data_IF_326456139143
#
_entry.id   IF_326456139143
#
_cell.length_a   1.000
_cell.length_b   1.000
_cell.length_c   1.000
_cell.angle_alpha   90.00
_cell.angle_beta   90.00
_cell.angle_gamma   90.00
#
_symmetry.space_group_name_H-M   'P 1'
#
loop_
_entity.id
_entity.type
_entity.pdbx_description
1 polymer ?
#
# COMPACT_ATOMS: atom_id res chain seq x y z
N UNK A 1 12.67 15.28 36.75
CA UNK A 1 13.34 14.35 35.37
C UNK A 1 12.03 13.79 34.73
N UNK A 2 12.25 14.65 33.44
CA UNK A 2 11.19 14.27 32.37
C UNK A 2 12.03 12.83 31.34
N UNK A 3 11.11 11.36 31.99
CA UNK A 3 11.17 11.05 31.28
C UNK A 3 10.91 11.14 29.48
N UNK A 4 11.83 11.19 28.52
CA UNK A 4 11.61 11.22 27.33
C UNK A 4 10.61 10.28 26.92
N UNK A 5 9.47 9.97 26.19
CA UNK A 5 8.85 8.83 25.66
C UNK A 5 9.59 8.83 24.51
N UNK A 6 10.84 7.97 24.10
CA UNK A 6 10.95 7.63 22.85
C UNK A 6 9.97 7.08 22.19
N UNK A 7 9.49 8.01 21.00
CA UNK A 7 8.34 7.01 20.38
C UNK A 7 8.87 6.01 19.54
N UNK A 8 8.49 4.62 19.73
CA UNK A 8 8.95 3.17 19.03
C UNK A 8 8.74 3.08 17.86
N UNK A 9 8.17 4.19 16.81
CA UNK A 9 7.50 4.69 15.52
C UNK A 9 8.89 5.16 14.82
N UNK A 10 10.13 4.83 14.75
CA UNK A 10 11.33 5.16 14.22
C UNK A 10 12.17 4.34 14.57
N UNK A 11 12.33 3.16 14.68
CA UNK A 11 13.41 2.18 14.46
C UNK A 11 12.96 1.04 13.72
N UNK A 12 12.31 0.36 13.30
CA UNK A 12 12.09 -0.24 12.25
C UNK A 12 12.06 0.56 10.92
N UNK A 13 13.40 1.37 10.69
CA UNK A 13 13.75 1.87 9.39
C UNK A 13 13.82 0.34 8.65
N UNK A 14 13.19 0.24 7.70
CA UNK A 14 12.71 -0.40 5.84
C UNK A 14 13.86 -0.25 6.08
N UNK A 15 15.53 -0.44 5.83
CA UNK A 15 16.46 -0.92 4.91
C UNK A 15 15.58 -1.79 4.09
N UNK A 16 14.24 -1.76 3.13
CA UNK A 16 13.89 -2.25 2.21
C UNK A 16 14.36 -1.65 1.07
N UNK A 17 15.43 -1.74 0.41
CA UNK A 17 15.51 -0.82 -0.94
C UNK A 17 14.59 -1.50 -1.74
N UNK A 18 13.39 -0.51 -2.28
CA UNK A 18 12.49 -0.90 -3.22
C UNK A 18 12.73 -1.29 -4.70
N UNK A 19 14.10 -1.54 -5.02
CA UNK A 19 14.56 -2.14 -5.91
C UNK A 19 16.04 -2.23 -6.18
N UNK A 20 16.21 -3.28 -5.39
CA UNK A 20 17.57 -4.35 -5.27
C UNK A 20 16.82 -5.37 -6.85
N UNK A 21 17.43 -4.48 -8.07
CA UNK A 21 17.60 -4.83 -9.28
C UNK A 21 18.20 -5.95 -9.56
N UNK A 22 17.79 -7.15 -9.30
CA UNK A 22 18.75 -8.27 -9.45
C UNK A 22 19.61 -8.20 -10.99
N UNK A 23 21.34 -8.23 -10.65
CA UNK A 23 22.09 -7.63 -11.22
C UNK A 23 22.23 -9.04 -12.42
N UNK A 24 22.14 -9.26 -13.78
CA UNK A 24 22.92 -9.83 -14.56
C UNK A 24 23.57 -11.18 -14.36
N UNK A 25 22.49 -12.24 -13.49
CA UNK A 25 22.88 -13.62 -13.42
C UNK A 25 22.53 -13.87 -14.76
N UNK A 26 23.60 -15.24 -15.13
CA UNK A 26 22.77 -16.11 -16.38
C UNK A 26 21.53 -17.15 -16.04
N UNK A 27 20.39 -16.52 -16.24
CA UNK A 27 18.99 -17.21 -15.72
C UNK A 27 19.27 -18.41 -16.84
N UNK A 28 18.58 -19.43 -15.91
CA UNK A 28 18.63 -20.75 -15.79
C UNK A 28 16.92 -21.35 -17.06
N UNK A 29 16.42 -19.99 -17.29
CA UNK A 29 15.40 -20.39 -17.96
C UNK A 29 15.66 -21.12 -19.17
N UNK A 30 14.37 -21.87 -19.16
CA UNK A 30 14.52 -23.22 -20.40
C UNK A 30 15.64 -24.36 -20.00
N UNK A 31 16.04 -24.33 -18.64
CA UNK A 31 16.60 -25.78 -18.30
C UNK A 31 15.64 -27.11 -18.01
N UNK A 32 15.88 -28.06 -18.28
CA UNK A 32 14.64 -29.16 -17.97
C UNK A 32 15.53 -30.14 -16.93
N UNK A 33 14.60 -30.20 -15.86
CA UNK A 33 15.01 -31.24 -14.63
C UNK A 33 14.70 -32.60 -15.17
N UNK A 34 15.37 -33.57 -15.41
CA UNK A 34 14.67 -34.89 -16.03
C UNK A 34 14.55 -35.66 -15.04
N UNK A 35 13.03 -36.13 -15.32
CA UNK A 35 12.50 -37.14 -13.97
C UNK A 35 11.83 -36.15 -13.23
N UNK A 36 11.14 -36.89 -12.00
CA UNK A 36 10.23 -36.52 -10.52
C UNK A 36 10.94 -35.49 -10.18
N UNK A 37 10.30 -34.50 -9.58
CA UNK A 37 10.91 -33.46 -8.68
C UNK A 37 10.74 -33.81 -7.47
N UNK A 38 12.16 -33.33 -6.80
CA UNK A 38 12.07 -33.20 -5.68
C UNK A 38 13.03 -32.33 -5.00
N UNK A 39 13.18 -31.77 -3.72
CA UNK A 39 13.55 -30.21 -3.09
C UNK A 39 15.00 -30.19 -3.70
N UNK A 40 16.08 -31.39 -3.22
CA UNK A 40 17.14 -31.20 -4.01
C UNK A 40 17.72 -30.67 -5.31
N UNK A 41 16.89 -31.25 -6.11
CA UNK A 41 16.52 -30.51 -7.60
C UNK A 41 16.28 -29.41 -8.14
N UNK A 42 15.64 -28.76 -6.86
CA UNK A 42 15.02 -27.60 -7.20
C UNK A 42 16.09 -26.76 -6.29
N UNK A 43 16.68 -27.01 -5.60
CA UNK A 43 17.42 -26.41 -4.75
C UNK A 43 19.18 -26.22 -5.56
N UNK A 44 19.03 -27.48 -6.44
CA UNK A 44 20.57 -27.25 -7.18
C UNK A 44 20.16 -26.26 -8.84
N UNK A 45 18.56 -26.12 -9.29
CA UNK A 45 18.33 -24.87 -9.84
C UNK A 45 18.48 -23.81 -9.12
N UNK A 46 18.37 -23.40 -8.07
CA UNK A 46 18.37 -22.18 -7.72
C UNK A 46 19.92 -21.33 -7.39
N UNK A 47 20.51 -22.77 -6.74
CA UNK A 47 21.78 -22.46 -5.92
C UNK A 47 22.99 -22.65 -7.08
N UNK A 48 22.68 -24.10 -7.58
CA UNK A 48 23.28 -24.08 -8.40
C UNK A 48 24.59 -25.97 -8.16
N UNK A 49 24.45 -25.77 -6.64
CA UNK A 49 25.35 -26.97 -5.66
C UNK A 49 24.46 -27.44 -4.92
N UNK A 50 24.07 -28.44 -4.97
CA UNK A 50 23.07 -28.99 -3.23
C UNK A 50 23.80 -30.35 -3.02
N UNK A 51 24.14 -30.60 -1.84
CA UNK A 51 24.49 -31.61 -1.28
C UNK A 51 23.81 -32.74 -0.78
N UNK A 52 23.72 -33.49 -1.46
CA UNK A 52 23.00 -34.52 -0.94
C UNK A 52 22.29 -35.22 0.20
N UNK A 53 24.02 -35.45 1.05
CA UNK A 53 24.33 -35.68 2.23
C UNK A 53 23.86 -35.06 3.43
N UNK A 54 24.04 -33.69 2.92
CA UNK A 54 23.77 -32.83 4.49
C UNK A 54 22.11 -31.83 3.85
N UNK A 55 21.52 -32.54 2.82
CA UNK A 55 20.30 -31.62 2.66
C UNK A 55 19.89 -30.09 2.01
N UNK A 56 21.23 -29.59 2.01
CA UNK A 56 21.12 -27.84 1.58
C UNK A 56 21.95 -27.66 0.65
N UNK A 57 22.07 -26.60 0.05
CA UNK A 57 22.48 -26.26 -0.74
C UNK A 57 24.07 -24.88 0.00
N UNK A 58 24.87 -25.16 -0.22
CA UNK A 58 26.03 -24.30 0.47
C UNK A 58 26.05 -23.11 -0.68
N UNK A 59 25.87 -21.72 -0.05
CA UNK A 59 26.43 -20.69 -0.76
C UNK A 59 27.65 -20.13 -0.66
N UNK A 60 28.10 -20.13 -1.46
CA UNK A 60 29.80 -19.33 -1.24
C UNK A 60 29.48 -17.60 -1.80
N UNK A 61 29.46 -17.04 -1.02
CA UNK A 61 29.71 -15.59 -1.54
C UNK A 61 30.31 -14.58 -2.26
N UNK A 62 30.22 -14.46 -3.67
CA UNK A 62 31.43 -13.49 -3.98
C UNK A 62 31.71 -12.58 -3.56
N UNK A 63 33.10 -12.29 -3.68
CA UNK A 63 33.96 -10.96 -3.46
C UNK A 63 33.27 -9.74 -4.03
N UNK A 64 32.26 -9.81 -4.56
CA UNK A 64 31.35 -8.25 -5.15
C UNK A 64 30.06 -8.35 -4.14
N UNK A 65 29.93 -9.29 -3.79
CA UNK A 65 28.53 -9.17 -2.66
C UNK A 65 28.59 -8.69 -1.17
N UNK A 66 29.02 -7.30 -1.43
CA UNK A 66 28.49 -6.85 0.11
C UNK A 66 27.91 -7.12 0.78
N UNK A 67 27.97 -7.54 2.25
CA UNK A 67 27.55 -7.64 2.94
C UNK A 67 26.88 -9.41 3.12
N UNK A 68 28.33 -10.08 2.26
CA UNK A 68 27.83 -11.64 2.60
C UNK A 68 27.87 -11.93 4.38
N UNK A 69 26.86 -12.50 4.23
CA UNK A 69 27.17 -13.60 6.04
C UNK A 69 27.92 -14.66 6.02
N UNK A 70 27.96 -15.34 7.09
CA UNK A 70 28.74 -16.79 6.49
C UNK A 70 27.90 -17.04 5.75
N UNK A 71 29.16 -18.21 5.25
CA UNK A 71 28.00 -19.40 4.56
C UNK A 71 27.05 -19.80 4.53
N UNK A 72 25.75 -19.58 4.76
CA UNK A 72 24.32 -19.74 5.00
C UNK A 72 23.80 -21.09 3.94
N UNK A 73 23.41 -21.71 4.92
CA UNK A 73 22.70 -22.91 4.27
C UNK A 73 21.13 -22.78 3.62
N UNK A 74 21.36 -22.67 2.66
CA UNK A 74 19.73 -22.85 1.91
C UNK A 74 18.93 -23.82 1.84
N UNK A 75 17.48 -23.93 2.71
CA UNK A 75 16.97 -25.14 2.19
C UNK A 75 15.44 -25.32 2.06
N UNK A 76 14.81 -25.99 1.47
CA UNK A 76 13.53 -25.81 1.08
C UNK A 76 12.56 -25.79 2.19
N UNK A 77 11.44 -24.43 1.54
CA UNK A 77 10.34 -23.67 2.45
C UNK A 77 9.33 -24.82 1.79
N UNK A 78 9.25 -24.50 0.50
CA UNK A 78 7.27 -25.14 0.17
C UNK A 78 7.60 -25.51 -1.33
N UNK A 79 6.44 -26.60 -2.06
CA UNK A 79 6.55 -26.87 -3.28
C UNK A 79 5.46 -26.87 -3.50
N UNK A 80 4.63 -26.22 -4.30
CA UNK A 80 3.32 -25.91 -4.59
C UNK A 80 2.94 -26.32 -5.52
N UNK A 81 2.55 -27.19 -6.33
CA UNK A 81 1.98 -27.92 -7.63
C UNK A 81 0.46 -27.59 -7.81
N UNK A 82 0.15 -26.56 -8.70
CA UNK A 82 -0.81 -26.29 -9.50
C UNK A 82 -1.32 -26.58 -11.18
N UNK A 83 -2.38 -26.50 -11.13
CA UNK A 83 -2.63 -26.46 -12.79
C UNK A 83 -3.28 -25.04 -13.36
N UNK A 84 -2.82 -24.71 -14.85
CA UNK A 84 -2.81 -23.75 -15.17
C UNK A 84 -2.95 -23.68 -16.43
N UNK A 85 -4.69 -23.47 -16.79
CA UNK A 85 -5.08 -24.43 -18.04
C UNK A 85 -4.96 -25.50 -17.64
N UNK A 86 -4.73 -26.30 -18.98
CA UNK A 86 -4.14 -28.24 -18.64
C UNK A 86 -2.92 -28.56 -18.83
N UNK A 87 -2.13 -27.08 -18.01
CA UNK A 87 -0.42 -27.57 -18.04
C UNK A 87 -0.16 -27.62 -16.58
N UNK A 88 0.47 -28.57 -16.01
CA UNK A 88 1.09 -29.03 -14.54
C UNK A 88 2.18 -27.78 -14.61
N UNK A 89 2.17 -27.08 -13.01
CA UNK A 89 2.97 -26.00 -12.90
C UNK A 89 3.30 -26.36 -11.35
N UNK A 90 4.39 -26.04 -10.78
CA UNK A 90 5.35 -25.54 -9.72
C UNK A 90 5.92 -24.63 -9.14
N UNK A 91 5.22 -24.17 -7.87
CA UNK A 91 6.18 -22.73 -7.09
C UNK A 91 7.13 -23.88 -6.43
N UNK A 92 7.83 -23.43 -6.23
CA UNK A 92 9.17 -24.39 -5.56
C UNK A 92 10.53 -22.97 -4.89
N UNK A 93 9.78 -23.12 -3.35
CA UNK A 93 10.45 -22.17 -2.34
C UNK A 93 11.79 -22.61 -1.60
N UNK A 94 12.74 -21.60 -1.37
CA UNK A 94 14.05 -22.36 -0.47
C UNK A 94 13.70 -21.04 0.42
N UNK A 95 14.60 -20.96 1.58
CA UNK A 95 15.08 -19.71 2.68
C UNK A 95 16.30 -20.13 3.24
N UNK A 96 16.82 -18.86 3.52
CA UNK A 96 17.56 -18.89 3.91
C UNK A 96 17.54 -17.99 5.06
N UNK A 97 17.91 -18.93 6.50
CA UNK A 97 17.99 -17.90 7.31
C UNK A 97 18.77 -17.21 8.07
N UNK A 98 18.75 -15.79 8.55
CA UNK A 98 19.60 -14.76 8.86
C UNK A 98 20.07 -15.38 9.90
N UNK A 99 21.50 -15.81 10.44
CA UNK A 99 21.54 -16.47 11.33
C UNK A 99 22.20 -15.33 12.64
N UNK A 100 21.63 -14.64 13.57
CA UNK A 100 21.44 -14.42 14.80
C UNK A 100 20.26 -14.31 15.28
N UNK A 101 20.65 -13.64 17.13
CA UNK A 101 19.98 -13.77 17.99
C UNK A 101 18.65 -12.94 17.82
N UNK A 102 18.53 -12.46 16.13
CA UNK A 102 17.40 -11.36 15.68
C UNK A 102 16.05 -12.07 15.74
N UNK A 103 15.47 -11.45 17.13
CA UNK A 103 13.98 -12.30 16.89
C UNK A 103 12.96 -11.49 15.82
N UNK A 104 13.69 -10.35 15.15
CA UNK A 104 12.50 -9.18 13.72
C UNK A 104 13.49 -9.52 12.38
N UNK A 105 14.85 -10.52 12.30
CA UNK A 105 15.23 -11.12 11.15
C UNK A 105 14.48 -12.34 10.91
N UNK A 106 13.88 -11.21 9.01
CA UNK A 106 13.36 -12.30 8.83
C UNK A 106 14.40 -13.77 7.51
N UNK A 107 13.67 -14.63 6.81
CA UNK A 107 14.49 -14.95 6.62
C UNK A 107 14.79 -14.73 4.56
N UNK A 108 15.90 -14.49 4.27
CA UNK A 108 15.93 -14.25 2.38
C UNK A 108 15.09 -15.56 1.54
N UNK A 109 14.07 -15.59 0.99
CA UNK A 109 13.24 -16.54 0.39
C UNK A 109 14.18 -16.45 -1.25
N UNK A 110 14.24 -17.49 -1.77
CA UNK A 110 14.22 -17.89 -3.04
C UNK A 110 13.12 -18.28 -3.82
N UNK A 111 12.90 -17.93 -5.02
CA UNK A 111 11.77 -19.09 -5.71
C UNK A 111 12.14 -19.52 -7.17
N UNK A 112 11.43 -20.36 -7.18
CA UNK A 112 11.31 -20.90 -9.18
C UNK A 112 9.74 -21.46 -9.53
N UNK A 113 9.79 -20.95 -10.87
CA UNK A 113 8.46 -21.45 -11.44
C UNK A 113 8.50 -22.39 -12.29
N UNK A 114 7.96 -23.37 -12.83
CA UNK A 114 8.61 -25.04 -13.38
C UNK A 114 6.84 -25.31 -14.17
N UNK A 115 7.09 -25.59 -15.11
CA UNK A 115 6.35 -26.16 -15.88
C UNK A 115 6.77 -27.75 -16.00
N UNK A 116 5.80 -29.11 -16.15
CA UNK A 116 6.04 -30.17 -16.84
C UNK A 116 6.03 -30.36 -17.94
N UNK A 117 6.81 -31.05 -18.33
CA UNK A 117 7.16 -31.45 -19.86
C UNK A 117 7.16 -32.96 -19.45
N UNK A 118 7.41 -33.80 -21.30
CA UNK A 118 7.14 -34.97 -21.54
C UNK A 118 7.89 -35.53 -20.37
N UNK A 119 9.47 -35.05 -20.21
CA UNK A 119 10.54 -36.02 -19.01
C UNK A 119 10.90 -35.38 -18.34
N UNK A 120 10.44 -34.17 -17.86
CA UNK A 120 10.54 -33.55 -16.63
C UNK A 120 9.86 -32.55 -16.14
N UNK A 121 10.26 -31.53 -15.52
CA UNK A 121 10.49 -30.02 -15.10
C UNK A 121 11.24 -28.73 -15.95
N UNK A 122 10.93 -27.83 -17.15
CA UNK A 122 11.27 -27.07 -17.17
C UNK A 122 10.92 -25.90 -16.56
N UNK A 123 12.14 -25.09 -16.00
CA UNK A 123 12.36 -24.07 -15.36
C UNK A 123 12.16 -22.79 -15.98
N UNK A 124 10.63 -22.06 -15.93
CA UNK A 124 9.98 -20.91 -16.81
C UNK A 124 10.94 -19.95 -15.66
N UNK A 125 10.96 -19.51 -14.52
CA UNK A 125 11.38 -18.65 -13.96
C UNK A 125 11.96 -18.69 -12.45
N UNK A 126 13.39 -18.11 -12.42
CA UNK A 126 14.03 -18.24 -11.15
C UNK A 126 14.52 -16.73 -10.51
N UNK A 127 14.20 -16.57 -8.88
CA UNK A 127 14.95 -15.44 -8.23
C UNK A 127 15.45 -15.99 -7.00
N UNK A 128 16.40 -15.57 -6.65
CA UNK A 128 17.45 -16.22 -5.83
C UNK A 128 17.03 -15.42 -4.76
N UNK A 129 16.52 -13.99 -4.57
CA UNK A 129 16.09 -13.37 -3.61
C UNK A 129 15.03 -12.58 -3.75
N UNK A 130 13.47 -13.19 -3.75
CA UNK A 130 12.21 -12.58 -4.13
C UNK A 130 11.43 -11.84 -3.30
N UNK A 131 11.80 -12.79 -1.61
CA UNK A 131 11.27 -11.37 -0.71
C UNK A 131 12.06 -11.89 0.45
N UNK A 132 12.13 -11.24 1.03
CA UNK A 132 12.76 -11.33 3.20
C UNK A 132 11.06 -11.03 3.63
N UNK A 133 11.12 -12.27 4.43
CA UNK A 133 10.29 -12.27 5.67
C UNK A 133 9.86 -13.11 6.45
N UNK A 134 9.36 -12.93 7.37
CA UNK A 134 8.99 -14.24 9.00
C UNK A 134 9.97 -13.37 10.26
N UNK A 135 10.19 -14.67 10.80
CA UNK A 135 10.43 -14.37 12.25
C UNK A 135 11.33 -15.08 12.55
N UNK A 136 12.29 -14.63 13.77
CA UNK A 136 13.90 -15.43 13.97
C UNK A 136 14.50 -16.20 13.20
N UNK A 137 14.61 -15.40 11.98
CA UNK A 137 15.30 -16.24 10.82
C UNK A 137 14.71 -17.05 9.81
N UNK A 138 13.51 -17.60 10.69
CA UNK A 138 12.73 -18.16 9.36
C UNK A 138 11.57 -17.83 8.99
N UNK A 139 11.59 -18.39 6.97
CA UNK A 139 9.83 -17.69 6.73
C UNK A 139 8.77 -18.61 7.08
N UNK A 140 7.80 -17.89 6.74
CA UNK A 140 6.71 -19.11 6.61
C UNK A 140 6.23 -19.60 5.34
N UNK A 141 5.84 -20.45 5.22
CA UNK A 141 4.89 -21.15 4.05
C UNK A 141 4.26 -20.22 3.37
N UNK A 142 3.79 -20.51 2.00
CA UNK A 142 2.47 -19.55 1.33
C UNK A 142 1.44 -20.49 0.56
N UNK A 143 0.40 -19.14 0.68
CA UNK A 143 -0.93 -20.09 -0.33
C UNK A 143 -0.66 -19.61 -1.83
N UNK A 144 -1.26 -20.79 -2.15
CA UNK A 144 -1.79 -20.74 -3.60
C UNK A 144 -2.83 -19.67 -3.99
N UNK A 145 -2.86 -18.46 -4.51
CA UNK A 145 -3.93 -17.76 -4.64
C UNK A 145 -4.22 -17.51 -6.45
N UNK A 146 -5.42 -17.15 -6.65
CA UNK A 146 -5.84 -16.41 -7.90
C UNK A 146 -5.63 -15.47 -8.76
N UNK A 147 -4.63 -14.77 -9.31
CA UNK A 147 -4.06 -13.71 -9.40
C UNK A 147 -5.16 -12.77 -10.88
N UNK A 148 -5.43 -13.81 -11.72
CA UNK A 148 -6.29 -13.58 -12.89
C UNK A 148 -6.77 -14.47 -13.49
N UNK A 149 -7.32 -15.27 -14.81
CA UNK A 149 -8.24 -15.68 -15.24
C UNK A 149 -7.44 -17.01 -15.48
N UNK A 150 -6.46 -17.19 -15.63
CA UNK A 150 -5.24 -18.11 -15.94
C UNK A 150 -4.27 -17.97 -15.24
N UNK A 151 -3.78 -17.06 -14.25
CA UNK A 151 -3.02 -16.44 -13.54
C UNK A 151 -3.01 -16.76 -12.08
N UNK A 152 -1.65 -17.56 -11.61
CA UNK A 152 -1.69 -17.93 -10.20
C UNK A 152 -0.55 -17.04 -9.30
N UNK A 153 -0.49 -16.90 -8.23
CA UNK A 153 0.95 -16.91 -7.42
C UNK A 153 0.56 -16.93 -5.91
N UNK A 154 1.59 -16.83 -5.19
CA UNK A 154 1.97 -17.21 -3.90
C UNK A 154 1.60 -16.17 -2.82
N UNK A 155 0.63 -16.10 -2.20
CA UNK A 155 0.32 -15.10 -0.91
C UNK A 155 1.55 -15.73 0.54
N UNK A 156 2.02 -15.53 1.14
CA UNK A 156 3.06 -15.01 2.20
C UNK A 156 2.18 -14.17 3.54
N UNK A 157 2.09 -14.49 4.36
CA UNK A 157 1.45 -14.02 5.11
C UNK A 157 2.93 -14.22 6.34
N UNK A 158 3.22 -12.72 7.08
CA UNK A 158 4.23 -12.88 8.06
C UNK A 158 3.84 -11.90 8.68
N UNK A 159 4.29 -12.44 10.24
CA UNK A 159 4.32 -11.08 11.34
C UNK A 159 4.60 -11.79 12.57
N UNK A 160 4.98 -10.58 13.23
CA UNK A 160 6.04 -10.54 14.44
C UNK A 160 5.89 -10.02 15.49
N UNK A 161 5.83 -10.58 16.91
CA UNK A 161 5.47 -9.94 18.00
C UNK A 161 6.73 -9.38 18.85
N UNK A 162 6.55 -8.13 19.27
CA UNK A 162 7.84 -7.42 20.34
C UNK A 162 7.37 -7.19 21.44
N UNK A 163 7.63 -7.60 22.96
CA UNK A 163 7.24 -6.45 24.28
C UNK A 163 5.70 -6.27 23.93
N UNK A 164 5.00 -7.11 23.45
CA UNK A 164 2.94 -7.08 23.65
C UNK A 164 2.87 -5.92 22.16
N UNK A 165 3.72 -6.17 21.27
CA UNK A 165 3.32 -5.22 19.99
C UNK A 165 3.03 -6.57 18.95
N UNK A 166 2.18 -6.21 18.27
CA UNK A 166 2.43 -6.77 17.06
C UNK A 166 2.32 -6.32 15.64
N UNK A 167 2.30 -6.76 14.57
CA UNK A 167 2.36 -6.26 13.22
C UNK A 167 2.52 -7.49 12.54
N UNK A 168 1.71 -7.49 11.97
CA UNK A 168 1.53 -8.46 10.06
C UNK A 168 1.75 -7.73 9.25
N UNK A 169 2.09 -8.52 8.17
CA UNK A 169 2.39 -8.06 6.47
C UNK A 169 2.05 -9.14 5.94
N UNK A 170 1.27 -9.16 4.55
CA UNK A 170 1.53 -10.07 3.80
C UNK A 170 2.21 -9.84 2.15
N UNK A 171 2.92 -10.92 1.72
CA UNK A 171 3.61 -10.36 0.43
C UNK A 171 3.23 -11.68 -0.53
N UNK A 172 2.92 -10.90 -1.85
CA UNK A 172 2.85 -11.91 -2.66
C UNK A 172 4.06 -12.14 -3.87
N UNK A 173 4.39 -12.99 -4.41
CA UNK A 173 4.72 -13.68 -5.37
C UNK A 173 4.29 -14.30 -6.72
N UNK A 174 4.44 -13.62 -7.69
CA UNK A 174 4.02 -14.06 -9.09
C UNK A 174 5.17 -14.27 -9.80
N UNK A 175 4.89 -14.93 -11.03
CA UNK A 175 5.33 -14.68 -12.17
C UNK A 175 4.64 -13.85 -13.27
N UNK A 176 5.57 -12.87 -13.90
CA UNK A 176 5.55 -11.95 -14.90
C UNK A 176 6.77 -12.05 -16.21
N UNK A 177 6.28 -12.30 -17.20
CA UNK A 177 7.33 -12.21 -18.79
C UNK A 177 8.12 -12.92 -18.34
N UNK A 178 8.58 -14.34 -17.58
CA UNK A 178 9.73 -15.44 -17.40
C UNK A 178 10.55 -14.66 -16.09
N UNK A 179 9.82 -13.95 -15.13
CA UNK A 179 10.45 -13.30 -14.16
C UNK A 179 9.57 -13.44 -12.57
N UNK A 180 10.20 -14.16 -11.77
CA UNK A 180 9.45 -13.79 -10.52
C UNK A 180 9.13 -12.65 -9.55
N UNK A 181 8.09 -11.97 -9.51
CA UNK A 181 8.00 -10.60 -9.01
C UNK A 181 7.20 -10.98 -7.57
N UNK A 182 7.70 -9.85 -6.64
CA UNK A 182 6.81 -9.43 -5.71
C UNK A 182 5.70 -8.20 -5.47
N UNK A 183 4.59 -8.45 -4.40
CA UNK A 183 4.02 -7.46 -4.18
C UNK A 183 4.44 -7.53 -2.69
N UNK A 184 4.70 -6.77 -1.62
CA UNK A 184 4.76 -6.79 -0.40
C UNK A 184 3.67 -5.88 0.22
N UNK A 185 2.70 -5.96 0.83
CA UNK A 185 1.51 -4.96 1.54
C UNK A 185 2.30 -5.22 2.91
N UNK A 186 2.25 -4.39 3.13
CA UNK A 186 2.49 -3.69 4.60
C UNK A 186 1.28 -3.33 5.76
N UNK A 187 1.16 -3.46 6.86
CA UNK A 187 0.40 -3.39 7.63
C UNK A 187 -1.10 -3.79 7.32
N UNK A 188 -0.69 -5.39 7.49
CA UNK A 188 -1.81 -5.92 7.45
C UNK A 188 -2.97 -6.32 8.51
N UNK A 189 -1.87 -6.25 9.71
CA UNK A 189 -2.55 -6.55 10.72
C UNK A 189 -1.72 -5.66 11.85
N UNK A 190 -2.55 -5.05 12.93
CA UNK A 190 -2.05 -4.85 14.77
C UNK A 190 -2.46 -4.84 15.69
N UNK A 191 -1.46 -5.01 16.41
CA UNK A 191 -1.99 -4.94 18.10
C UNK A 191 -1.03 -4.32 18.78
N UNK A 192 -1.22 -3.68 20.08
CA UNK A 192 -0.71 -3.55 21.28
C UNK A 192 -1.37 -4.01 22.40
N UNK A 193 -2.38 -4.77 22.21
CA UNK A 193 -2.95 -5.82 23.32
C UNK A 193 -1.89 -5.91 24.75
N UNK A 194 -0.69 -6.58 24.40
CA UNK A 194 0.37 -6.83 25.31
C UNK A 194 1.33 -6.06 25.89
N UNK A 195 0.74 -4.78 25.41
CA UNK A 195 1.58 -3.81 26.33
C UNK A 195 1.21 -2.42 26.65
N UNK A 196 -0.39 -2.50 25.98
CA UNK A 196 -1.30 -1.28 26.21
C UNK A 196 -1.59 -1.13 27.85
N UNK A 197 -1.76 0.35 28.18
CA UNK A 197 -2.38 0.61 30.00
C UNK A 197 -3.14 1.39 29.61
N UNK A 198 -3.75 1.64 30.66
CA UNK A 198 -4.54 3.11 31.03
C UNK A 198 -3.98 4.11 30.79
N UNK A 199 -2.79 4.25 30.57
CA UNK A 199 -1.79 5.31 29.82
C UNK A 199 -1.30 5.40 28.56
N UNK A 200 -1.26 4.14 27.91
CA UNK A 200 -1.31 3.79 26.45
C UNK A 200 -2.04 3.31 25.92
N UNK A 201 -3.11 3.54 25.21
CA UNK A 201 -4.00 3.28 24.64
C UNK A 201 -3.91 1.94 23.87
N UNK A 202 -5.31 1.33 23.76
CA UNK A 202 -5.04 -0.14 22.78
C UNK A 202 -5.40 0.33 21.52
N UNK A 203 -5.06 0.02 20.45
CA UNK A 203 -5.35 -0.17 19.26
C UNK A 203 -5.29 -1.78 18.81
N UNK A 204 -6.06 -2.25 17.92
CA UNK A 204 -5.83 -3.61 16.97
C UNK A 204 -7.01 -3.47 15.64
N UNK A 205 -6.40 -3.74 14.39
CA UNK A 205 -6.47 -3.96 13.18
C UNK A 205 -6.26 -5.22 12.38
N UNK A 206 -6.99 -5.44 11.31
CA UNK A 206 -6.85 -6.29 11.03
C UNK A 206 -7.03 -6.06 9.16
N UNK A 207 -6.44 -6.70 8.19
CA UNK A 207 -6.62 -6.40 6.78
C UNK A 207 -7.27 -7.80 5.81
N UNK A 208 -8.17 -8.00 5.30
CA UNK A 208 -8.89 -8.77 4.44
C UNK A 208 -8.46 -8.50 3.07
N UNK A 209 -7.82 -9.61 2.19
CA UNK A 209 -7.13 -9.63 0.68
C UNK A 209 -8.35 -10.19 0.48
N UNK A 210 -8.55 -9.09 -1.42
CA UNK A 210 -9.37 -10.12 -2.06
C UNK A 210 -8.95 -9.68 -3.77
N UNK A 211 -8.91 -11.15 -4.08
CA UNK A 211 -7.82 -10.78 -5.89
C UNK A 211 -9.98 -9.89 -6.46
N UNK A 212 -10.14 -8.98 -7.28
CA UNK A 212 -11.23 -8.53 -7.65
C UNK A 212 -11.37 -9.26 -9.33
N UNK A 213 -12.07 -10.10 -9.90
CA UNK A 213 -12.18 -10.50 -10.85
C UNK A 213 -12.32 -9.05 -12.05
N UNK A 214 -10.95 -8.60 -12.90
CA UNK A 214 -11.94 -7.25 -13.68
C UNK A 214 -11.47 -7.83 -15.35
N UNK A 215 -12.66 -8.32 -15.74
CA UNK A 215 -12.45 -8.60 -17.23
C UNK A 215 -12.40 -7.12 -18.01
N UNK A 216 -11.38 -7.33 -19.52
CA UNK A 216 -10.61 -8.27 -19.58
C UNK A 216 -9.01 -8.17 -19.14
N UNK A 217 -8.78 -8.22 -17.72
CA UNK A 217 -7.50 -7.53 -17.46
C UNK A 217 -6.66 -9.19 -17.16
N UNK A 218 -5.37 -9.17 -17.97
CA UNK A 218 -4.92 -10.60 -17.40
C UNK A 218 -4.41 -11.00 -15.71
N UNK A 219 -4.89 -9.71 -14.75
CA UNK A 219 -4.05 -9.85 -13.83
C UNK A 219 -6.00 -9.20 -12.83
N UNK A 220 -5.94 -9.85 -11.93
CA UNK A 220 -7.05 -9.20 -11.24
C UNK A 220 -6.81 -7.78 -10.51
N UNK A 221 -7.14 -6.91 -9.91
CA UNK A 221 -7.10 -5.62 -9.10
C UNK A 221 -7.17 -6.34 -7.36
N UNK A 222 -6.06 -5.84 -6.62
CA UNK A 222 -6.05 -6.58 -5.25
C UNK A 222 -6.71 -5.83 -4.62
N UNK A 223 -7.59 -5.95 -3.49
CA UNK A 223 -8.43 -5.31 -2.99
C UNK A 223 -8.09 -5.49 -1.31
N UNK A 224 -7.24 -4.46 -0.73
CA UNK A 224 -7.13 -4.65 0.50
C UNK A 224 -8.39 -3.81 1.84
N UNK A 225 -8.61 -4.42 2.48
CA UNK A 225 -9.91 -4.11 3.19
C UNK A 225 -9.20 -4.17 5.08
N UNK A 226 -9.02 -3.12 5.17
CA UNK A 226 -8.51 -3.16 6.43
C UNK A 226 -9.43 -2.50 7.68
N UNK A 227 -9.70 -2.75 8.66
CA UNK A 227 -10.75 -2.53 9.92
C UNK A 227 -9.97 -2.87 11.28
N UNK A 228 -10.58 -1.68 11.91
CA UNK A 228 -10.07 -1.91 13.59
C UNK A 228 -10.05 -0.29 13.76
N UNK A 229 -8.54 -0.35 14.85
CA UNK A 229 -8.15 0.62 15.14
C UNK A 229 -6.69 1.26 15.47
N UNK A 230 -6.60 1.86 14.86
CA UNK A 230 -5.19 2.51 14.71
C UNK A 230 -4.53 4.06 15.87
N UNK A 231 -3.32 3.17 16.20
CA UNK A 231 -2.60 4.94 16.42
C UNK A 231 -2.62 6.01 15.69
N UNK A 232 -3.07 6.92 15.84
CA UNK A 232 -3.12 8.52 14.85
C UNK A 232 -1.75 8.12 14.62
N UNK A 233 -0.97 8.33 14.01
CA UNK A 233 0.27 8.03 12.91
C UNK A 233 1.09 9.66 13.54
N UNK A 234 0.09 10.79 14.04
CA UNK A 234 0.61 11.91 14.29
C UNK A 234 0.60 12.43 15.54
N UNK A 235 -0.53 11.33 16.22
CA UNK A 235 -0.71 12.08 17.51
C UNK A 235 -1.01 10.99 18.63
N UNK A 236 -1.70 11.23 19.85
CA UNK A 236 -1.71 10.57 21.13
C UNK A 236 -3.09 9.74 21.23
N UNK A 237 -4.19 9.80 20.30
CA UNK A 237 -5.24 9.42 19.48
C UNK A 237 -4.61 7.60 19.21
N UNK A 238 -6.55 7.27 20.11
CA UNK A 238 -6.78 5.98 18.78
C UNK A 238 -7.36 6.20 17.74
N UNK A 239 -7.32 6.26 16.36
CA UNK A 239 -8.45 6.19 15.56
C UNK A 239 -9.41 5.16 15.30
N UNK A 240 -10.22 4.91 14.84
CA UNK A 240 -11.21 4.08 14.23
C UNK A 240 -10.96 4.09 12.75
N UNK A 241 -10.60 3.11 12.19
CA UNK A 241 -9.85 2.77 10.91
C UNK A 241 -10.95 1.60 9.90
N UNK A 242 -11.42 2.26 8.88
CA UNK A 242 -12.20 1.10 7.82
C UNK A 242 -11.30 1.85 6.27
N UNK A 243 -10.40 1.47 6.51
CA UNK A 243 -9.14 1.49 5.03
C UNK A 243 -9.39 0.90 3.91
N UNK A 244 -9.94 1.49 2.93
CA UNK A 244 -9.70 0.59 1.45
C UNK A 244 -8.82 0.62 0.68
N UNK A 245 -7.76 -0.19 -0.04
CA UNK A 245 -6.94 0.00 -0.45
C UNK A 245 -6.88 -0.84 -2.16
N UNK A 246 -7.19 -0.31 -3.11
CA UNK A 246 -6.99 -1.16 -4.32
C UNK A 246 -5.63 -0.85 -5.18
N UNK A 247 -5.28 -2.13 -5.20
CA UNK A 247 -4.20 -2.34 -6.37
C UNK A 247 -4.17 -2.42 -7.64
N UNK A 248 -3.81 -2.26 -8.56
CA UNK A 248 -4.13 -2.41 -9.98
C UNK A 248 -2.42 -2.99 -10.76
N UNK A 249 -2.79 -3.91 -11.46
CA UNK A 249 -1.90 -4.09 -12.06
C UNK A 249 -1.36 -3.41 -13.41
N UNK A 250 0.04 -3.25 -13.37
CA UNK A 250 0.20 -2.08 -14.67
C UNK A 250 1.81 -1.95 -15.38
N UNK A 251 1.98 -2.58 -16.07
CA UNK A 251 3.41 -2.67 -16.77
C UNK A 251 4.41 -3.44 -15.94
N UNK A 252 3.44 -4.29 -15.29
CA UNK A 252 4.33 -5.64 -14.70
C UNK A 252 4.62 -5.39 -13.04
N UNK A 253 3.99 -4.38 -12.78
CA UNK A 253 4.01 -4.25 -11.15
C UNK A 253 2.60 -3.98 -10.75
N UNK A 254 2.12 -4.29 -9.48
CA UNK A 254 1.22 -3.63 -8.88
C UNK A 254 1.04 -1.91 -8.36
N UNK A 255 0.35 -1.12 -8.44
CA UNK A 255 0.53 0.18 -8.00
C UNK A 255 -0.62 0.12 -7.07
N UNK A 256 -0.88 1.10 -6.12
CA UNK A 256 -1.77 1.76 -5.17
C UNK A 256 -2.57 2.43 -6.56
N UNK A 257 -3.76 2.74 -6.85
CA UNK A 257 -4.58 2.88 -7.60
C UNK A 257 -6.06 3.80 -7.21
N UNK A 258 -6.46 3.15 -5.53
CA UNK A 258 -7.03 3.97 -4.80
C UNK A 258 -7.44 3.99 -3.43
N UNK A 259 -6.95 4.68 -2.69
CA UNK A 259 -7.08 4.69 -1.01
C UNK A 259 -8.44 5.25 -0.87
N UNK A 260 -9.31 5.03 0.25
CA UNK A 260 -10.25 5.16 0.98
C UNK A 260 -10.42 5.08 2.30
N UNK A 261 -10.90 5.92 3.24
CA UNK A 261 -11.37 5.78 4.39
C UNK A 261 -9.99 5.54 5.32
N UNK A 262 -9.15 6.70 4.96
CA UNK A 262 -7.81 7.28 5.84
C UNK A 262 -8.89 8.50 6.50
N UNK A 263 -8.42 8.47 7.81
CA UNK A 263 -8.92 9.85 8.52
C UNK A 263 -8.09 10.74 8.85
N UNK A 264 -9.18 11.80 8.19
CA UNK A 264 -8.90 12.99 7.73
C UNK A 264 -7.80 13.96 9.01
N UNK A 265 -7.01 14.65 8.80
CA UNK A 265 -6.53 15.30 10.38
C UNK A 265 -7.07 16.52 9.69
N UNK A 266 -6.91 17.64 11.18
CA UNK A 266 -7.58 19.50 11.20
C UNK A 266 -6.51 19.92 10.35
N UNK A 267 -5.11 19.33 10.65
CA UNK A 267 -4.11 20.27 9.72
C UNK A 267 -3.96 19.85 8.49
N UNK A 268 -4.69 19.26 7.41
CA UNK A 268 -4.85 18.36 6.16
C UNK A 268 -6.36 19.23 5.51
N UNK A 269 -7.15 18.99 6.56
CA UNK A 269 -8.06 20.33 6.45
C UNK A 269 -7.72 21.85 6.44
N UNK A 270 -7.46 21.83 6.95
CA UNK A 270 -6.49 23.93 7.22
C UNK A 270 -5.96 23.66 5.60
N UNK A 271 -5.05 23.03 5.46
CA UNK A 271 -4.04 23.41 4.41
C UNK A 271 -4.89 23.53 3.02
N UNK A 272 -6.16 22.36 3.20
CA UNK A 272 -6.63 22.28 1.85
C UNK A 272 -7.54 23.55 2.00
N UNK A 273 -8.41 23.99 2.79
CA UNK A 273 -9.09 25.61 2.95
C UNK A 273 -8.07 26.80 2.23
N UNK A 274 -6.82 26.75 2.77
CA UNK A 274 -5.85 27.56 2.51
C UNK A 274 -5.81 27.32 0.62
N UNK A 275 -5.56 26.45 0.36
CA UNK A 275 -4.93 26.18 -1.22
C UNK A 275 -7.12 26.27 -2.05
N UNK A 276 -7.98 25.95 -1.19
CA UNK A 276 -9.21 26.19 -1.58
C UNK A 276 -9.02 27.89 -1.95
N UNK A 277 -9.53 28.23 -1.14
CA UNK A 277 -9.07 30.30 -0.75
C UNK A 277 -8.29 30.77 -1.77
N UNK A 278 -7.09 30.65 -1.64
CA UNK A 278 -6.34 31.12 -3.10
C UNK A 278 -6.38 30.58 -4.20
N UNK A 279 -6.76 29.31 -4.69
CA UNK A 279 -7.34 29.18 -5.77
C UNK A 279 -8.38 29.65 -6.67
N UNK A 280 -9.38 30.07 -5.80
CA UNK A 280 -10.68 31.01 -5.82
C UNK A 280 -10.38 32.79 -6.07
N UNK A 281 -8.83 32.71 -5.73
CA UNK A 281 -8.87 34.23 -6.15
C UNK A 281 -8.78 34.72 -7.63
N UNK A 282 -8.33 33.88 -8.73
CA UNK A 282 -8.33 34.17 -10.20
C UNK A 282 -9.05 33.10 -11.34
N UNK A 283 -9.59 33.96 -12.24
CA UNK A 283 -10.33 33.18 -13.61
C UNK A 283 -9.11 31.92 -13.75
N UNK A 284 -8.10 32.16 -14.04
CA UNK A 284 -6.90 31.15 -14.75
C UNK A 284 -7.20 29.77 -13.64
N UNK A 285 -7.34 29.88 -12.26
CA UNK A 285 -7.51 28.76 -11.76
C UNK A 285 -8.83 28.16 -11.60
N UNK A 286 -10.28 28.33 -12.65
CA UNK A 286 -11.21 27.44 -12.37
C UNK A 286 -11.30 26.12 -12.73
N UNK A 287 -10.77 25.44 -13.49
CA UNK A 287 -10.47 24.08 -13.46
C UNK A 287 -9.62 23.70 -12.49
N UNK A 288 -8.72 24.55 -11.65
CA UNK A 288 -8.20 23.72 -11.01
C UNK A 288 -8.81 23.78 -9.65
N UNK A 289 -9.73 25.14 -9.09
CA UNK A 289 -10.82 24.91 -7.72
C UNK A 289 -12.22 23.88 -8.21
N UNK A 290 -12.57 23.53 -9.77
CA UNK A 290 -13.56 22.39 -9.51
C UNK A 290 -12.78 21.01 -9.72
N UNK A 291 -11.52 20.66 -10.04
CA UNK A 291 -10.57 19.67 -9.35
C UNK A 291 -10.88 19.74 -8.06
N UNK A 292 -10.74 20.43 -6.99
CA UNK A 292 -11.64 20.37 -5.77
C UNK A 292 -13.10 19.99 -4.92
N UNK A 293 -13.86 19.71 -6.32
CA UNK A 293 -15.33 19.27 -5.73
C UNK A 293 -15.20 17.71 -6.63
N UNK A 294 -15.82 17.09 -5.77
CA UNK A 294 -16.37 16.10 -5.97
C UNK A 294 -17.47 15.80 -6.95
N UNK A 295 -17.36 14.37 -7.32
CA UNK A 295 -18.68 14.41 -9.12
C UNK A 295 -20.00 14.67 -8.67
N UNK A 296 -20.42 14.39 -7.22
CA UNK A 296 -21.61 14.43 -6.27
C UNK A 296 -21.10 15.87 -5.19
N UNK A 297 -22.00 16.27 -4.97
CA UNK A 297 -22.16 17.38 -3.63
C UNK A 297 -23.26 17.97 -3.69
N UNK A 298 -23.04 18.13 -1.80
CA UNK A 298 -24.56 18.51 -1.64
C UNK A 298 -24.44 20.17 -1.42
N UNK A 299 -24.88 20.67 -2.11
CA UNK A 299 -24.91 22.14 -2.44
C UNK A 299 -25.79 23.53 -1.65
N UNK A 300 -25.72 23.60 -1.78
CA UNK A 300 -26.68 25.09 -0.55
C UNK A 300 -28.25 24.92 -0.58
N UNK A 301 -28.98 25.03 -1.32
CA UNK A 301 -30.52 24.44 -1.13
C UNK A 301 -30.75 24.07 -2.29
N UNK A 302 -30.08 23.25 -3.38
CA UNK A 302 -30.38 22.61 -4.42
C UNK A 302 -30.21 21.26 -4.12
N UNK A 303 -29.85 20.82 -2.96
CA UNK A 303 -29.44 19.09 -2.21
C UNK A 303 -28.31 19.05 -2.96
N UNK A 304 -28.10 17.35 -3.48
CA UNK A 304 -27.08 16.73 -3.97
C UNK A 304 -27.31 16.89 -5.44
N UNK A 305 -26.11 17.71 -6.08
CA UNK A 305 -26.28 18.17 -7.61
C UNK A 305 -25.14 17.34 -8.03
N UNK A 306 -24.57 17.21 -9.77
CA UNK A 306 -23.64 16.33 -10.22
C UNK A 306 -22.64 17.98 -10.20
N UNK A 307 -21.56 17.80 -10.45
CA UNK A 307 -20.13 18.87 -10.68
C UNK A 307 -20.22 19.66 -11.78
N UNK A 308 -20.75 19.26 -12.44
CA UNK A 308 -21.38 19.72 -13.69
C UNK A 308 -22.62 21.26 -13.25
N UNK A 309 -23.08 20.92 -12.73
CA UNK A 309 -24.27 22.38 -11.93
C UNK A 309 -23.68 23.11 -11.17
N UNK A 310 -22.93 22.75 -10.50
CA UNK A 310 -21.91 23.80 -9.71
C UNK A 310 -20.51 24.73 -10.61
N UNK A 311 -20.11 24.12 -11.76
CA UNK A 311 -19.50 24.45 -12.43
C UNK A 311 -20.19 25.49 -13.38
N UNK A 312 -21.33 24.92 -13.68
CA UNK A 312 -22.23 26.39 -14.35
C UNK A 312 -22.28 27.73 -13.60
N UNK A 313 -22.70 27.31 -12.17
CA UNK A 313 -22.75 28.34 -11.34
C UNK A 313 -21.88 29.42 -10.84
N UNK A 314 -20.61 28.66 -10.41
CA UNK A 314 -19.25 29.12 -10.17
C UNK A 314 -18.76 29.67 -11.54
N UNK A 315 -19.31 29.69 -12.65
CA UNK A 315 -18.35 30.27 -13.87
C UNK A 315 -19.20 31.32 -13.92
N UNK A 316 -20.40 31.53 -13.61
CA UNK A 316 -21.32 32.58 -13.65
C UNK A 316 -20.84 33.62 -12.28
N UNK A 317 -20.52 33.10 -11.49
CA UNK A 317 -19.42 34.11 -10.09
C UNK A 317 -18.03 34.50 -10.68
N UNK A 318 -17.14 33.40 -11.55
CA UNK A 318 -15.98 33.68 -12.01
C UNK A 318 -16.28 34.89 -13.19
N UNK A 319 -16.63 35.34 -13.79
CA UNK A 319 -17.13 36.04 -14.88
C UNK A 319 -17.68 37.41 -14.50
N UNK A 320 -18.56 37.21 -13.49
CA UNK A 320 -18.97 38.27 -13.10
C UNK A 320 -17.81 39.26 -12.23
N UNK A 321 -16.76 38.72 -11.26
CA UNK A 321 -16.06 39.40 -10.44
C UNK A 321 -14.58 38.61 -11.14
N UNK A 322 -14.18 39.40 -11.74
CA UNK A 322 -12.81 38.53 -12.27
C UNK A 322 -10.98 38.95 -11.17
N UNK A 323 -11.73 39.81 -10.78
CA UNK A 323 -10.48 40.22 -9.28
C UNK A 323 -11.34 39.59 -8.21
N UNK A 324 -10.38 38.91 -7.15
CA UNK A 324 -11.23 38.50 -5.85
C UNK A 324 -10.14 38.09 -4.99
N UNK A 325 -10.30 38.47 -3.75
CA UNK A 325 -9.13 38.69 -2.44
C UNK A 325 -9.89 37.94 -1.44
N UNK A 326 -9.31 37.07 -0.79
CA UNK A 326 -9.76 36.53 0.18
C UNK A 326 -9.27 36.55 1.85
N UNK A 327 -9.60 36.64 2.80
CA UNK A 327 -8.79 36.40 3.72
C UNK A 327 -9.38 35.66 4.77
N UNK A 328 -9.30 34.75 5.54
CA UNK A 328 -9.37 34.00 6.59
C UNK A 328 -9.34 34.43 7.73
N UNK A 329 -10.72 34.54 8.31
CA UNK A 329 -11.39 35.25 9.57
C UNK A 329 -11.21 34.27 10.85
N UNK A 330 -12.02 33.06 10.59
CA UNK A 330 -11.99 31.91 11.33
C UNK A 330 -11.99 30.38 10.79
N UNK A 331 -11.66 29.77 11.74
CA UNK A 331 -12.19 28.25 10.92
C UNK A 331 -12.26 27.16 12.34
N UNK A 332 -13.42 26.81 11.98
CA UNK A 332 -13.54 25.21 13.33
C UNK A 332 -14.00 24.17 12.28
N UNK A 333 -12.94 23.23 12.77
CA UNK A 333 -12.70 21.99 11.88
C UNK A 333 -13.26 20.80 12.89
N UNK A 334 -14.11 19.82 12.42
CA UNK A 334 -14.75 18.98 13.08
C UNK A 334 -14.87 17.44 12.74
N UNK A 335 -14.14 16.62 13.52
CA UNK A 335 -14.88 15.33 12.58
C UNK A 335 -16.37 15.31 12.27
N UNK A 336 -16.38 14.55 11.00
CA UNK A 336 -17.87 14.55 10.91
C UNK A 336 -18.27 13.16 10.85
N UNK A 337 -19.17 12.33 10.56
CA UNK A 337 -19.75 10.69 10.94
C UNK A 337 -19.17 10.20 10.16
N UNK A 338 -18.66 10.06 8.74
CA UNK A 338 -17.23 9.04 7.94
C UNK A 338 -16.24 9.40 8.49
N UNK A 339 -15.75 8.28 8.47
CA UNK A 339 -13.99 8.96 8.31
C UNK A 339 -13.53 8.88 7.37
N UNK A 340 -12.58 9.72 7.50
CA UNK A 340 -11.89 10.38 6.30
C UNK A 340 -12.52 11.90 5.79
N UNK A 341 -14.23 12.11 6.75
CA UNK A 341 -14.65 13.12 6.05
C UNK A 341 -14.06 14.71 7.57
N UNK A 342 -14.23 16.20 7.04
CA UNK A 342 -13.85 16.53 8.34
C UNK A 342 -15.64 18.04 7.71
N UNK A 343 -15.77 17.97 8.61
CA UNK A 343 -16.80 19.24 8.59
C UNK A 343 -16.33 20.22 8.71
N UNK A 344 -16.07 21.40 8.26
CA UNK A 344 -15.23 22.91 8.09
C UNK A 344 -16.09 24.41 8.35
N UNK A 345 -16.09 24.40 9.59
CA UNK A 345 -17.18 26.20 9.14
C UNK A 345 -16.37 27.01 8.97
N UNK A 346 -16.03 27.58 8.37
CA UNK A 346 -15.13 28.97 8.37
C UNK A 346 -15.97 30.29 8.14
N UNK A 347 -15.05 31.56 8.37
CA UNK A 347 -15.33 32.75 8.01
C UNK A 347 -14.18 33.43 7.27
N UNK A 348 -14.80 34.01 6.11
CA UNK A 348 -13.82 34.97 5.51
C UNK A 348 -14.00 36.28 4.93
N UNK A 349 -12.88 37.22 4.87
CA UNK A 349 -12.89 38.54 4.31
C UNK A 349 -13.07 38.14 3.11
N UNK A 350 -14.00 38.84 2.15
CA UNK A 350 -14.30 39.07 1.15
C UNK A 350 -13.36 40.47 -0.08
N UNK A 351 -12.53 40.61 -0.79
CA UNK A 351 -13.18 41.64 -1.60
C UNK A 351 -13.11 41.53 -3.43
N UNK A 352 -14.56 41.96 -3.92
CA UNK A 352 -14.52 41.47 -5.12
C UNK A 352 -14.35 42.31 -6.01
N UNK A 353 -13.70 42.40 -7.74
CA UNK A 353 -13.95 43.52 -8.88
C UNK A 353 -14.37 43.01 -10.15
N UNK A 354 -15.08 43.97 -10.67
CA UNK A 354 -14.93 43.84 -12.26
C UNK A 354 -14.32 44.87 -13.02
N UNK A 355 -13.85 45.70 -12.21
CA UNK A 355 -13.04 46.70 -12.46
C UNK A 355 -13.59 48.21 -12.77
N UNK A 356 -14.95 48.08 -12.70
CA UNK A 356 -15.77 49.11 -12.72
C UNK A 356 -16.36 49.48 -10.95
N UNK A 357 -16.90 48.51 -10.64
CA UNK A 357 -17.32 48.13 -9.06
C UNK A 357 -16.33 47.54 -7.95
N UNK A 358 -16.27 47.57 -6.88
CA UNK A 358 -15.89 47.24 -5.95
C UNK A 358 -16.43 46.55 -5.14
N UNK A 359 -17.03 45.42 -3.92
CA UNK A 359 -17.77 45.07 -3.02
C UNK A 359 -16.79 44.15 -2.18
N UNK A 360 -16.57 44.72 -0.39
CA UNK A 360 -16.41 43.92 0.01
C UNK A 360 -17.34 43.52 1.26
N UNK A 361 -16.69 42.56 2.23
CA UNK A 361 -17.70 42.11 2.96
C UNK A 361 -17.45 40.84 3.25
N UNK A 362 -17.91 40.21 4.40
CA UNK A 362 -18.06 39.01 5.27
C UNK A 362 -18.33 37.55 4.96
N UNK A 363 -17.90 36.99 4.61
CA UNK A 363 -19.12 35.50 4.13
C UNK A 363 -18.46 34.56 5.03
N UNK A 364 -19.49 33.46 5.45
CA UNK A 364 -19.19 32.29 5.78
C UNK A 364 -19.44 30.86 5.30
N UNK A 365 -18.89 29.65 5.67
CA UNK A 365 -18.94 28.59 4.83
C UNK A 365 -19.05 27.59 5.70
N UNK A 366 -20.27 26.69 5.24
CA UNK A 366 -20.20 25.06 5.67
C UNK A 366 -19.21 24.12 5.08
N UNK A 367 -18.31 23.57 5.04
CA UNK A 367 -17.94 22.36 4.35
C UNK A 367 -17.87 21.15 4.59
N UNK A 368 -18.02 19.90 4.13
CA UNK A 368 -17.75 18.43 4.42
C UNK A 368 -16.50 18.48 3.04
N UNK A 369 -15.47 18.01 4.02
CA UNK A 369 -14.31 17.77 2.97
C UNK A 369 -14.54 16.33 3.31
N UNK A 370 -14.09 15.28 2.11
CA UNK A 370 -14.06 13.66 2.28
C UNK A 370 -12.56 13.51 1.64
N UNK A 371 -11.79 12.74 2.56
CA UNK A 371 -10.18 12.50 2.22
C UNK A 371 -9.96 11.06 0.94
N UNK A 372 -9.65 11.68 0.18
CA UNK A 372 -9.22 10.70 -1.10
C UNK A 372 -7.69 10.59 -1.44
N UNK A 373 -6.72 10.03 -1.45
CA UNK A 373 -5.56 9.62 -1.72
C UNK A 373 -4.59 10.63 -1.93
N UNK A 374 -5.46 11.70 -2.94
CA UNK A 374 -4.94 12.78 -3.63
C UNK A 374 -4.97 13.76 -2.61
N UNK A 375 -5.47 14.09 -1.33
CA UNK A 375 -5.93 14.82 -0.61
C UNK A 375 -7.44 14.65 -0.25
N UNK A 376 -8.02 16.17 -0.33
CA UNK A 376 -9.80 16.44 0.06
C UNK A 376 -10.41 16.61 -1.22
N UNK A 377 -11.47 16.41 -1.07
CA UNK A 377 -12.64 16.85 -1.99
C UNK A 377 -13.81 17.42 -1.12
N UNK A 378 -14.57 18.54 -1.91
CA UNK A 378 -15.64 19.16 -1.13
C UNK A 378 -16.85 18.32 -1.54
N UNK A 379 -17.40 17.46 -0.68
CA UNK A 379 -18.78 16.71 -0.83
C UNK A 379 -20.28 17.43 -0.46
N UNK A 380 -19.88 18.70 0.48
CA UNK A 380 -20.81 19.26 0.60
C UNK A 380 -20.49 21.28 0.55
N UNK A 381 -21.41 22.42 0.16
CA UNK A 381 -21.09 23.27 0.32
C UNK A 381 -22.51 23.95 0.90
N UNK A 382 -22.14 25.01 2.10
CA UNK A 382 -23.34 25.60 2.64
C UNK A 382 -23.22 26.77 3.24
N UNK A 383 -24.03 27.80 2.80
CA UNK A 383 -23.66 28.90 3.88
C UNK A 383 -24.29 28.60 5.33
N UNK A 384 -23.34 29.54 5.92
CA UNK A 384 -22.98 29.50 7.54
C UNK A 384 -24.38 30.01 8.41
#
# INVERSE_FOLDING_TARGET
MKTGVISISLLLFLMLNPGASAAGQKTQAGTIIVGEFNPGKGLAVIKGKYDPKKSYSEWKPKKQDPMAPPPEDDWPLKTIPFKQGTVERLYFFTQRADHGECQTCGATISAAAMTKVANGWRVDAVARNVLVQGAHGYGHGGELVKIGAERFGVLFETGGGNRGYYAGSKAFVYEHRGKLKDLSIYDTSGDNTGACTEKEKCYSFDSTISFLPALPREFFDILVVTRGTDSERLGDGIIKINRTRRYTFNRGVYTLAQMTGEPATDKEAMQFIEVWLRLSEKNENFGAIMALYAEEVEFYKQGKVKKAAIEEDKNKYFDKWPKREHALQSIDISDNNEIGDKMVSLVFHYTLSDGRKSIEGRAGAVLVLHKMERGFVIVSERER
#
